data_IF_852123479043
#
_entry.id   IF_852123479043
#
_cell.length_a   1.000
_cell.length_b   1.000
_cell.length_c   1.000
_cell.angle_alpha   90.00
_cell.angle_beta   90.00
_cell.angle_gamma   90.00
#
_symmetry.space_group_name_H-M   'P 1'
#
loop_
_entity.id
_entity.type
_entity.pdbx_description
1 polymer ?
#
# COMPACT_ATOMS: atom_id res chain seq x y z
N UNK A 1 7.53 46.03 15.83
CA UNK A 1 7.96 45.06 15.41
C UNK A 1 9.43 45.50 14.30
N UNK A 2 10.36 44.83 14.85
CA UNK A 2 11.14 45.12 13.40
C UNK A 2 11.16 44.13 12.49
N UNK A 3 11.83 44.48 11.06
CA UNK A 3 11.32 43.82 9.87
C UNK A 3 11.88 42.73 9.71
N UNK A 4 12.86 42.33 10.89
CA UNK A 4 14.02 41.14 11.06
C UNK A 4 13.11 39.98 11.80
N UNK A 5 12.58 40.41 12.82
CA UNK A 5 11.82 39.66 13.75
C UNK A 5 10.62 39.31 12.67
N UNK A 6 9.90 39.76 12.00
CA UNK A 6 8.94 39.40 11.35
C UNK A 6 9.43 38.15 10.02
N UNK A 7 10.32 38.19 9.39
CA UNK A 7 11.58 37.54 8.75
C UNK A 7 11.51 35.94 9.51
N UNK A 8 11.89 36.50 10.82
CA UNK A 8 12.23 34.80 11.34
C UNK A 8 11.38 34.16 11.48
N UNK A 9 10.36 35.26 11.94
CA UNK A 9 8.99 34.40 12.26
C UNK A 9 8.11 33.58 10.88
N UNK A 10 8.43 34.25 9.67
CA UNK A 10 8.05 33.58 8.62
C UNK A 10 8.50 32.08 7.90
N UNK A 11 10.14 32.56 8.16
CA UNK A 11 10.83 31.51 8.06
C UNK A 11 10.47 30.20 9.17
N UNK A 12 10.39 30.69 10.11
CA UNK A 12 10.23 29.46 10.93
C UNK A 12 9.09 28.53 11.18
N UNK A 13 7.63 29.40 10.79
CA UNK A 13 6.80 28.91 10.11
C UNK A 13 6.71 28.00 8.87
N UNK A 14 7.65 28.48 8.25
CA UNK A 14 7.60 27.63 6.42
C UNK A 14 8.26 26.16 7.37
N UNK A 15 9.46 26.36 7.85
CA UNK A 15 10.80 25.55 8.33
C UNK A 15 9.11 24.28 9.21
N UNK A 16 8.48 24.92 10.09
CA UNK A 16 7.70 23.76 10.51
C UNK A 16 6.73 23.19 9.75
N UNK A 17 6.08 24.00 8.75
CA UNK A 17 5.06 23.77 8.21
C UNK A 17 5.88 22.44 7.02
N UNK A 18 6.81 22.58 6.74
CA UNK A 18 7.82 21.73 5.76
C UNK A 18 7.87 20.33 6.30
N UNK A 19 8.39 20.62 7.90
CA UNK A 19 8.69 19.32 9.03
C UNK A 19 7.65 18.43 8.99
N UNK A 20 5.85 19.18 9.03
CA UNK A 20 4.88 18.39 9.16
C UNK A 20 4.38 17.39 7.63
N UNK A 21 4.69 18.23 6.75
CA UNK A 21 4.53 17.22 5.44
C UNK A 21 5.39 15.91 4.71
N UNK A 22 6.17 15.81 5.83
CA UNK A 22 7.15 14.59 5.72
C UNK A 22 6.86 13.16 6.00
N UNK A 23 5.81 12.71 5.44
CA UNK A 23 4.97 11.35 6.03
C UNK A 23 5.92 10.06 6.64
N UNK A 24 5.88 9.86 7.56
CA UNK A 24 5.99 8.39 7.79
C UNK A 24 6.46 7.05 6.62
N UNK A 25 7.23 6.65 5.57
CA UNK A 25 7.70 5.72 4.98
C UNK A 25 7.99 4.20 5.77
N UNK A 26 6.55 3.55 6.06
CA UNK A 26 6.54 2.08 6.81
C UNK A 26 7.27 1.14 5.88
N UNK A 27 7.94 0.56 6.85
CA UNK A 27 8.79 -1.03 5.99
C UNK A 27 7.59 -1.62 5.79
N UNK A 28 7.70 -2.60 4.17
CA UNK A 28 7.22 -3.10 3.80
C UNK A 28 6.68 -4.49 4.73
N UNK A 29 5.62 -4.94 4.75
CA UNK A 29 5.12 -6.48 6.06
C UNK A 29 5.23 -7.43 4.93
N UNK A 30 6.31 -8.40 5.05
CA UNK A 30 5.98 -9.92 4.57
C UNK A 30 4.96 -10.70 5.42
N UNK A 31 3.80 -11.55 4.16
CA UNK A 31 3.30 -12.04 4.62
C UNK A 31 3.88 -13.78 3.81
N UNK A 32 4.24 -14.46 4.40
CA UNK A 32 4.63 -15.66 4.26
C UNK A 32 3.43 -17.13 4.40
N UNK A 33 2.85 -17.37 3.72
CA UNK A 33 1.98 -18.82 3.88
C UNK A 33 2.40 -20.06 3.47
N UNK A 34 2.36 -21.04 3.93
CA UNK A 34 2.51 -22.44 3.78
C UNK A 34 1.48 -22.67 2.78
N UNK A 35 2.03 -23.52 1.42
CA UNK A 35 1.50 -23.87 0.55
C UNK A 35 0.29 -25.18 1.27
N UNK A 36 -0.74 -25.30 1.27
CA UNK A 36 -1.59 -26.73 1.68
C UNK A 36 -1.37 -27.64 0.30
N UNK A 37 -0.58 -27.82 -0.92
CA UNK A 37 -0.89 -28.32 -1.98
C UNK A 37 0.78 -28.31 -2.76
N UNK A 38 1.01 -29.45 -3.37
CA UNK A 38 2.34 -28.69 -3.83
C UNK A 38 2.28 -28.24 -5.33
N UNK A 39 3.34 -27.09 -5.22
CA UNK A 39 3.37 -26.06 -6.01
C UNK A 39 4.29 -25.86 -7.06
N UNK A 40 4.31 -25.98 -8.17
CA UNK A 40 5.71 -25.66 -9.10
C UNK A 40 6.43 -23.99 -8.80
N UNK A 41 7.03 -24.10 -8.13
CA UNK A 41 7.84 -22.67 -8.00
C UNK A 41 8.93 -22.36 -8.73
N UNK A 42 9.05 -23.34 -9.82
CA UNK A 42 10.00 -22.79 -11.43
C UNK A 42 8.99 -22.18 -12.40
N UNK A 43 7.54 -21.71 -11.95
CA UNK A 43 6.74 -21.10 -12.70
C UNK A 43 5.96 -20.33 -11.75
N UNK A 44 6.80 -19.55 -11.16
CA UNK A 44 6.51 -18.27 -10.55
C UNK A 44 6.30 -17.13 -11.57
N UNK A 45 5.19 -16.09 -11.12
CA UNK A 45 5.27 -15.15 -11.27
C UNK A 45 4.89 -14.05 -10.54
N UNK A 46 5.62 -12.51 -10.91
CA UNK A 46 5.28 -11.64 -10.10
C UNK A 46 3.41 -11.00 -10.69
N UNK A 47 2.92 -11.08 -8.99
CA UNK A 47 1.53 -9.96 -9.07
C UNK A 47 1.35 -9.05 -8.33
N UNK A 48 0.78 -7.85 -8.53
CA UNK A 48 0.50 -6.74 -8.19
C UNK A 48 -0.96 -6.32 -8.42
N UNK A 49 -1.01 -5.65 -7.11
CA UNK A 49 -2.76 -4.98 -6.87
C UNK A 49 -2.91 -4.08 -5.93
N UNK A 50 -3.60 -2.82 -5.89
CA UNK A 50 -3.40 -1.83 -5.22
C UNK A 50 -5.32 -1.49 -5.63
N UNK A 51 -5.14 -0.76 -4.05
CA UNK A 51 -6.84 -0.08 -3.53
C UNK A 51 -6.37 1.02 -2.90
N UNK A 52 -7.14 1.92 -3.39
CA UNK A 52 -6.93 3.23 -2.44
C UNK A 52 -8.71 3.35 -1.81
N UNK A 53 -8.65 4.32 -0.59
CA UNK A 53 -9.83 4.87 -0.24
C UNK A 53 -9.76 6.43 0.09
N UNK A 54 -10.14 7.26 0.13
CA UNK A 54 -9.76 8.71 0.40
C UNK A 54 -10.79 9.17 1.60
N UNK A 55 -10.15 9.79 2.14
CA UNK A 55 -10.61 10.59 3.36
C UNK A 55 -10.95 12.32 3.12
N UNK A 56 -11.79 12.38 3.28
CA UNK A 56 -12.63 13.94 2.86
C UNK A 56 -12.51 14.94 4.28
N UNK A 57 -12.26 16.13 4.12
CA UNK A 57 -11.59 16.91 5.34
C UNK A 57 -11.19 16.36 6.67
N UNK A 58 -10.67 14.81 6.39
CA UNK A 58 -10.02 14.61 7.38
C UNK A 58 -11.26 13.59 8.23
N UNK A 59 -12.23 14.05 7.90
CA UNK A 59 -13.85 13.63 8.71
C UNK A 59 -14.21 12.51 8.16
N UNK A 60 -14.44 12.73 6.48
CA UNK A 60 -15.70 11.72 6.05
C UNK A 60 -15.02 10.90 5.18
N UNK A 61 -14.73 9.30 5.46
CA UNK A 61 -13.95 8.18 5.16
C UNK A 61 -14.88 7.38 3.71
N UNK A 62 -14.51 7.95 3.05
CA UNK A 62 -14.70 7.32 1.40
C UNK A 62 -13.99 5.99 0.79
N UNK A 63 -14.52 4.75 1.22
CA UNK A 63 -14.22 3.98 0.79
C UNK A 63 -12.48 3.25 1.58
N UNK A 64 -12.33 3.87 2.33
CA UNK A 64 -11.27 3.66 2.95
C UNK A 64 -10.83 2.22 3.70
N UNK A 65 -12.23 1.58 4.18
CA UNK A 65 -12.14 0.55 4.80
C UNK A 65 -12.23 -0.82 3.93
N UNK A 66 -11.55 -2.04 4.43
CA UNK A 66 -11.21 -2.98 3.45
C UNK A 66 -10.49 -2.57 2.53
N UNK A 67 -9.82 -1.44 2.34
CA UNK A 67 -8.40 -1.74 1.35
C UNK A 67 -7.95 -2.65 1.03
N UNK A 68 -7.62 -3.39 2.46
CA UNK A 68 -6.55 -4.34 2.23
C UNK A 68 -7.66 -5.72 1.53
N UNK A 69 -8.39 -5.83 2.27
CA UNK A 69 -9.21 -7.14 1.22
C UNK A 69 -9.79 -6.54 -0.09
N UNK A 70 -9.98 -5.57 -0.42
CA UNK A 70 -9.86 -5.26 -1.77
C UNK A 70 -8.73 -5.07 -2.95
N UNK A 71 -7.15 -4.99 -2.22
CA UNK A 71 -6.09 -4.99 -2.94
C UNK A 71 -5.94 -7.20 -3.34
N UNK A 72 -6.41 -7.43 -1.46
CA UNK A 72 -6.13 -8.93 -2.00
C UNK A 72 -6.77 -9.52 -2.73
N UNK A 73 -8.45 -9.20 -3.10
CA UNK A 73 -9.23 -9.79 -3.83
C UNK A 73 -8.89 -9.44 -5.47
N UNK A 74 -8.25 -8.24 -5.71
CA UNK A 74 -7.73 -8.04 -6.86
C UNK A 74 -6.35 -8.59 -7.36
N UNK A 75 -5.40 -8.65 -6.13
CA UNK A 75 -4.11 -9.96 -6.71
C UNK A 75 -4.64 -10.99 -6.75
N UNK A 76 -5.55 -11.47 -6.14
CA UNK A 76 -5.99 -13.28 -6.45
C UNK A 76 -6.63 -12.91 -7.91
N UNK A 77 -7.38 -11.72 -8.63
CA UNK A 77 -8.12 -12.32 -9.87
C UNK A 77 -6.48 -11.75 -10.71
N UNK A 78 -5.49 -10.96 -10.53
CA UNK A 78 -4.14 -10.91 -11.40
C UNK A 78 -3.73 -12.28 -11.44
N UNK A 79 -3.41 -12.91 -10.26
CA UNK A 79 -2.93 -14.35 -10.22
C UNK A 79 -3.59 -15.67 -11.10
N UNK A 80 -4.92 -15.64 -10.92
CA UNK A 80 -5.40 -16.05 -12.18
C UNK A 80 -5.97 -17.27 -11.67
N UNK A 81 -5.53 -18.48 -12.59
CA UNK A 81 -4.95 -20.26 -12.35
C UNK A 81 -3.89 -20.19 -11.84
N UNK A 82 -2.86 -19.39 -11.51
CA UNK A 82 -1.90 -19.13 -10.07
C UNK A 82 -2.48 -19.31 -8.91
N UNK A 83 -3.17 -20.28 -8.72
CA UNK A 83 -3.81 -20.22 -7.31
C UNK A 83 -2.98 -20.19 -6.11
N UNK A 84 -1.49 -20.58 -5.93
CA UNK A 84 -0.74 -20.35 -4.79
C UNK A 84 -0.34 -18.74 -4.51
N UNK A 85 -0.32 -17.70 -3.90
CA UNK A 85 0.30 -16.58 -3.69
C UNK A 85 1.34 -16.36 -2.83
N UNK A 86 2.40 -16.96 -2.98
CA UNK A 86 3.59 -16.35 -1.32
C UNK A 86 4.28 -15.05 -1.53
N UNK A 87 5.35 -15.01 -0.70
CA UNK A 87 5.87 -13.74 -0.09
C UNK A 87 5.03 -12.43 -0.33
N UNK A 88 4.02 -12.06 -0.15
CA UNK A 88 2.75 -11.08 -0.26
C UNK A 88 3.43 -9.84 0.77
N UNK A 89 4.45 -8.84 -0.05
CA UNK A 89 4.97 -7.72 0.56
C UNK A 89 3.07 -6.94 0.73
N UNK A 90 3.24 -6.35 1.97
CA UNK A 90 2.36 -5.17 1.93
C UNK A 90 2.90 -3.68 1.73
N UNK A 91 2.49 -2.80 1.23
CA UNK A 91 2.91 -1.07 1.29
C UNK A 91 1.78 -0.72 1.36
N UNK A 92 1.73 0.31 2.42
CA UNK A 92 0.71 1.52 2.48
C UNK A 92 1.36 2.93 2.12
N UNK A 93 0.67 3.46 1.08
CA UNK A 93 0.90 4.65 0.80
C UNK A 93 0.17 6.03 0.90
N UNK A 94 0.06 6.96 1.35
CA UNK A 94 -1.03 8.17 1.83
C UNK A 94 -0.18 9.10 1.31
N UNK A 95 -1.25 10.24 0.58
CA UNK A 95 -0.86 11.33 0.35
C UNK A 95 -1.85 12.30 0.34
N UNK A 96 -1.67 13.85 1.22
CA UNK A 96 -2.43 14.29 1.80
C UNK A 96 -2.40 15.18 0.49
N UNK A 97 -3.86 15.99 0.31
CA UNK A 97 -4.66 17.09 -0.79
C UNK A 97 -4.85 17.97 0.43
N UNK A 98 -5.31 19.10 -0.64
CA UNK A 98 -5.96 20.41 0.02
C UNK A 98 -7.29 19.82 0.37
N UNK A 99 -7.98 18.94 0.31
CA UNK A 99 -9.40 18.67 0.72
C UNK A 99 -9.09 17.21 1.32
N UNK A 100 -8.05 16.49 1.30
CA UNK A 100 -8.16 15.24 2.21
C UNK A 100 -6.87 14.42 1.90
N UNK A 101 -7.15 13.37 2.53
CA UNK A 101 -5.70 12.25 2.31
C UNK A 101 -6.72 10.78 1.50
N UNK A 102 -5.71 10.60 0.72
CA UNK A 102 -5.71 9.35 -0.20
C UNK A 102 -4.78 8.24 0.70
N UNK A 103 -5.41 6.99 1.03
CA UNK A 103 -4.71 5.96 1.47
C UNK A 103 -4.57 5.03 0.36
N UNK A 104 -3.78 4.68 0.23
CA UNK A 104 -3.49 3.24 -1.09
C UNK A 104 -2.65 1.98 -0.33
N UNK A 105 -2.99 0.88 -0.31
CA UNK A 105 -2.69 -0.35 0.14
C UNK A 105 -2.03 -1.24 -1.36
N UNK A 106 -0.51 -1.06 -1.45
CA UNK A 106 -0.64 -2.21 -2.76
C UNK A 106 0.21 -3.05 -2.10
N UNK A 107 -0.09 -3.98 -2.92
CA UNK A 107 0.24 -5.70 -2.82
C UNK A 107 1.19 -6.48 -3.62
N UNK A 108 2.06 -6.90 -3.24
CA UNK A 108 3.00 -7.73 -4.41
C UNK A 108 3.30 -9.07 -4.11
N UNK A 109 3.09 -9.95 -4.65
CA UNK A 109 3.55 -11.52 -4.39
C UNK A 109 4.06 -12.33 -5.61
N UNK A 110 4.69 -13.51 -5.09
CA UNK A 110 4.76 -14.31 -6.26
C UNK A 110 3.46 -15.42 -6.45
N UNK A 111 2.96 -15.44 -7.65
CA UNK A 111 1.92 -16.76 -7.75
C UNK A 111 2.66 -17.74 -8.75
N UNK A 112 2.25 -18.98 -8.33
CA UNK A 112 2.44 -20.24 -8.40
C UNK A 112 1.39 -21.27 -8.91
N UNK A 113 1.59 -21.98 -9.95
CA UNK A 113 0.77 -23.02 -10.67
C UNK A 113 0.73 -24.04 -9.26
N UNK A 114 -0.52 -24.66 -9.18
CA UNK A 114 -0.71 -26.37 -8.83
C UNK A 114 0.49 -27.22 -9.44
N UNK A 115 1.24 -27.92 -9.16
CA UNK A 115 1.83 -28.89 -9.77
C UNK A 115 0.75 -29.84 -10.18
N UNK A 116 0.05 -30.31 -11.47
CA UNK A 116 -0.58 -31.36 -11.83
C UNK A 116 0.01 -32.64 -11.53
N UNK A 117 -1.08 -32.98 -10.72
CA UNK A 117 -1.34 -35.01 -10.23
C UNK A 117 -1.12 -35.45 -10.84
N UNK A 118 0.02 -36.24 -11.40
CA UNK A 118 -0.23 -37.54 -12.42
C UNK A 118 -0.83 -37.99 -11.70
N UNK A 119 -1.88 -38.52 -12.00
CA UNK A 119 -2.73 -39.69 -11.98
C UNK A 119 -1.95 -40.98 -12.61
#
# INVERSE_FOLDING_TARGET
MSPLTRRLRIVGLLLSLMAVVTGCVGSPMIINTIPDQPVDYARGRTVLATACGFQLLLIIPIMTNERAERALQKLRREAGEYNYIADVKVRERWFYGLVGTMYCTELEGMAFPRQATTS
#
